data_IF_454830734534
#
_entry.id   IF_454830734534
#
_cell.length_a   1.000
_cell.length_b   1.000
_cell.length_c   1.000
_cell.angle_alpha   90.00
_cell.angle_beta   90.00
_cell.angle_gamma   90.00
#
_symmetry.space_group_name_H-M   'P 1'
#
loop_
_entity.id
_entity.type
_entity.pdbx_description
1 polymer ?
#
# COMPACT_ATOMS: atom_id res chain seq x y z
N UNK A 1 52.79 -43.42 26.53
CA UNK A 1 52.41 -42.33 26.92
C UNK A 1 52.37 -40.95 26.37
N UNK A 2 51.72 -40.01 25.59
CA UNK A 2 50.76 -39.73 25.82
C UNK A 2 49.39 -39.59 25.00
N UNK A 3 48.47 -39.49 24.59
CA UNK A 3 47.35 -40.04 23.80
C UNK A 3 46.59 -38.62 23.58
N UNK A 4 45.37 -38.76 22.65
CA UNK A 4 44.41 -37.52 22.30
C UNK A 4 44.48 -35.84 21.38
N UNK A 5 43.84 -35.19 20.93
CA UNK A 5 42.73 -36.08 19.95
C UNK A 5 42.51 -34.96 18.57
N UNK A 6 41.57 -35.58 17.97
CA UNK A 6 41.26 -34.66 16.46
C UNK A 6 39.81 -34.04 16.92
N UNK A 7 39.73 -32.93 16.13
CA UNK A 7 38.05 -32.21 15.60
C UNK A 7 38.74 -31.16 14.56
N UNK A 8 37.58 -31.15 13.36
CA UNK A 8 37.10 -30.59 12.23
C UNK A 8 36.26 -29.66 12.42
N UNK A 9 36.92 -28.28 11.29
CA UNK A 9 35.65 -27.52 10.92
C UNK A 9 35.38 -27.13 9.90
N UNK A 10 33.51 -27.51 9.61
CA UNK A 10 33.00 -27.60 8.66
C UNK A 10 33.06 -25.87 8.17
N UNK A 11 32.74 -25.41 7.49
CA UNK A 11 32.37 -23.59 6.59
C UNK A 11 32.33 -23.84 5.29
N UNK A 12 31.12 -23.64 4.71
CA UNK A 12 31.11 -22.82 3.30
C UNK A 12 31.00 -23.71 1.89
N UNK A 13 29.76 -24.08 1.78
CA UNK A 13 28.88 -24.29 0.37
C UNK A 13 28.02 -23.85 0.23
N UNK A 14 27.42 -22.80 0.29
CA UNK A 14 25.80 -22.55 0.53
C UNK A 14 25.57 -21.48 -0.51
N UNK A 15 26.18 -21.07 -1.49
CA UNK A 15 26.09 -20.00 -2.62
C UNK A 15 26.97 -20.19 -3.43
N UNK A 16 25.76 -21.21 -4.72
CA UNK A 16 25.67 -21.38 -5.91
C UNK A 16 25.02 -22.01 -6.90
N UNK A 17 23.56 -21.83 -6.95
CA UNK A 17 22.92 -22.27 -7.84
C UNK A 17 22.27 -21.40 -8.50
N UNK A 18 22.42 -21.18 -9.95
CA UNK A 18 21.81 -19.98 -11.06
C UNK A 18 20.69 -20.58 -11.45
N UNK A 19 19.57 -19.48 -11.08
CA UNK A 19 18.50 -19.64 -11.78
C UNK A 19 18.06 -19.76 -13.12
N UNK A 20 17.71 -21.17 -14.04
CA UNK A 20 17.57 -21.34 -15.35
C UNK A 20 16.47 -21.16 -15.86
N UNK A 21 15.66 -20.34 -16.97
CA UNK A 21 14.73 -19.95 -17.40
C UNK A 21 14.21 -21.26 -18.32
N UNK A 22 12.67 -21.65 -17.97
CA UNK A 22 12.15 -22.46 -18.98
C UNK A 22 12.29 -24.16 -18.90
N UNK A 23 12.51 -24.92 -17.46
CA UNK A 23 12.56 -26.19 -17.22
C UNK A 23 11.09 -26.83 -16.43
N UNK A 24 10.38 -27.37 -17.89
CA UNK A 24 8.91 -27.96 -17.75
C UNK A 24 9.09 -28.90 -16.70
N UNK A 25 8.24 -29.63 -15.95
CA UNK A 25 7.91 -30.46 -14.47
C UNK A 25 8.27 -31.62 -15.04
N UNK A 26 8.61 -32.38 -15.81
CA UNK A 26 9.01 -33.52 -16.34
C UNK A 26 10.75 -33.48 -16.12
N UNK A 27 11.34 -32.29 -16.63
CA UNK A 27 12.93 -32.26 -16.43
C UNK A 27 13.29 -31.94 -14.99
N UNK A 28 12.65 -31.30 -14.19
CA UNK A 28 12.69 -31.31 -12.78
C UNK A 28 12.68 -32.72 -12.23
N UNK A 29 11.87 -33.62 -12.12
CA UNK A 29 11.53 -35.45 -11.50
C UNK A 29 12.78 -35.93 -11.67
N UNK A 30 13.12 -35.95 -13.06
CA UNK A 30 14.60 -36.72 -13.53
C UNK A 30 15.83 -36.18 -12.71
N UNK A 31 16.10 -35.08 -12.04
CA UNK A 31 17.32 -34.81 -11.79
C UNK A 31 17.41 -34.81 -10.05
N UNK A 32 16.47 -34.67 -9.82
CA UNK A 32 15.82 -35.52 -7.93
C UNK A 32 15.85 -36.93 -7.99
N UNK A 33 15.57 -37.67 -9.04
CA UNK A 33 15.81 -39.34 -8.92
C UNK A 33 17.53 -39.63 -9.35
N UNK A 34 17.69 -38.65 -9.75
CA UNK A 34 19.57 -39.04 -9.93
C UNK A 34 20.79 -38.70 -8.43
N UNK A 35 19.97 -37.60 -7.48
CA UNK A 35 20.40 -36.88 -6.60
C UNK A 35 20.47 -37.88 -5.08
N UNK A 36 19.25 -38.64 -5.07
CA UNK A 36 18.95 -39.77 -4.54
C UNK A 36 19.99 -40.63 -4.16
N UNK A 37 20.68 -40.85 -5.17
CA UNK A 37 21.71 -42.35 -5.23
C UNK A 37 22.78 -41.74 -4.96
N UNK A 38 23.14 -40.72 -4.70
CA UNK A 38 24.52 -40.05 -4.47
C UNK A 38 24.73 -39.26 -2.82
N UNK A 39 23.54 -39.49 -2.50
CA UNK A 39 23.67 -37.95 -0.68
C UNK A 39 22.15 -39.36 -0.13
N UNK A 40 22.24 -40.55 0.66
CA UNK A 40 21.43 -41.14 1.27
C UNK A 40 21.28 -40.60 2.67
N UNK A 41 21.28 -39.03 3.02
CA UNK A 41 21.12 -38.57 4.31
C UNK A 41 19.68 -37.94 4.10
N UNK A 42 18.97 -37.53 2.93
CA UNK A 42 18.11 -36.43 2.00
C UNK A 42 16.56 -37.13 2.76
N UNK A 43 16.61 -38.03 3.46
CA UNK A 43 15.57 -38.38 4.03
C UNK A 43 14.40 -37.51 4.98
N UNK A 44 15.04 -36.53 5.46
CA UNK A 44 13.97 -35.88 6.33
C UNK A 44 13.82 -34.34 5.81
N UNK A 45 13.12 -34.41 4.76
CA UNK A 45 12.08 -33.17 4.15
C UNK A 45 10.81 -33.30 4.03
N UNK A 46 10.71 -32.76 5.98
CA UNK A 46 9.79 -32.82 6.26
C UNK A 46 8.48 -31.93 4.91
N UNK A 47 6.85 -32.46 4.73
CA UNK A 47 6.54 -32.13 3.68
C UNK A 47 6.19 -30.55 4.04
N UNK A 48 6.56 -29.39 3.08
CA UNK A 48 6.14 -28.38 3.16
C UNK A 48 5.16 -27.81 3.50
N UNK A 49 5.04 -27.58 4.82
CA UNK A 49 3.39 -27.24 5.27
C UNK A 49 2.98 -26.28 4.20
N UNK A 50 1.50 -26.88 3.34
CA UNK A 50 0.62 -25.68 2.80
C UNK A 50 -0.06 -24.94 3.86
N UNK A 51 0.91 -24.02 3.75
CA UNK A 51 -0.26 -22.44 4.25
C UNK A 51 -1.43 -22.21 3.71
N UNK A 52 -2.87 -22.85 3.91
CA UNK A 52 -3.98 -22.36 3.11
C UNK A 52 -3.95 -20.88 4.30
N UNK A 53 -3.85 -19.94 3.33
CA UNK A 53 -4.47 -18.65 3.73
C UNK A 53 -5.85 -18.50 2.57
N UNK A 54 -6.59 -18.73 3.66
CA UNK A 54 -8.04 -18.57 3.01
C UNK A 54 -8.31 -17.23 3.15
N UNK A 55 -7.97 -16.13 2.24
CA UNK A 55 -8.35 -15.09 2.13
C UNK A 55 -9.75 -14.84 2.76
N UNK A 56 -10.42 -14.32 3.95
CA UNK A 56 -11.54 -13.77 4.17
C UNK A 56 -12.07 -12.96 3.53
N UNK A 57 -13.18 -13.13 2.39
CA UNK A 57 -13.63 -12.21 1.89
C UNK A 57 -14.73 -10.82 2.44
N UNK A 58 -14.05 -11.30 3.89
CA UNK A 58 -14.76 -9.83 4.57
C UNK A 58 -13.71 -8.81 5.07
N UNK A 59 -13.76 -7.24 5.52
CA UNK A 59 -13.42 -6.53 5.23
C UNK A 59 -12.83 -6.73 7.06
N UNK A 60 -11.82 -6.65 6.95
CA UNK A 60 -10.83 -6.75 8.20
C UNK A 60 -10.92 -5.11 9.08
N UNK A 61 -10.59 -4.15 8.08
CA UNK A 61 -9.86 -3.02 9.12
C UNK A 61 -10.94 -2.30 8.35
N UNK A 62 -11.59 -0.90 9.37
CA UNK A 62 -12.36 0.10 8.95
C UNK A 62 -11.69 1.32 9.22
N UNK A 63 -11.34 2.03 8.34
CA UNK A 63 -11.24 3.29 8.15
C UNK A 63 -11.71 4.55 8.32
N UNK A 64 -11.42 5.75 9.20
CA UNK A 64 -12.30 6.58 9.47
C UNK A 64 -13.64 6.46 10.36
N UNK A 65 -13.41 5.58 10.56
CA UNK A 65 -14.70 5.35 12.01
C UNK A 65 -14.12 4.13 12.63
N UNK A 66 -14.39 4.39 14.20
CA UNK A 66 -13.55 3.29 15.19
C UNK A 66 -13.87 2.38 15.53
N UNK A 67 -14.93 1.43 14.19
CA UNK A 67 -15.45 -0.26 14.48
C UNK A 67 -16.72 -0.28 13.40
N UNK A 68 -16.72 -1.38 12.68
CA UNK A 68 -17.65 -1.47 11.58
C UNK A 68 -19.33 -1.15 11.83
N UNK A 69 -19.58 -0.61 12.84
CA UNK A 69 -20.93 -0.23 13.41
C UNK A 69 -21.45 1.29 13.37
N UNK A 70 -20.25 1.64 13.90
CA UNK A 70 -20.49 3.32 14.29
C UNK A 70 -20.25 3.84 13.07
N UNK A 71 -21.16 5.23 12.46
CA UNK A 71 -21.47 6.14 11.84
C UNK A 71 -21.03 7.43 12.32
N UNK A 72 -20.30 8.14 12.26
CA UNK A 72 -19.54 9.36 12.74
C UNK A 72 -20.48 10.29 11.33
N UNK A 73 -21.27 10.64 11.83
CA UNK A 73 -21.76 11.73 10.58
C UNK A 73 -21.57 13.54 10.30
N UNK A 74 -21.02 13.68 9.15
CA UNK A 74 -20.80 15.11 9.57
C UNK A 74 -19.72 15.81 9.59
N UNK A 75 -18.46 15.08 10.05
CA UNK A 75 -17.40 15.41 11.13
C UNK A 75 -16.43 15.67 10.57
N UNK A 76 -15.49 16.81 10.70
CA UNK A 76 -14.11 16.79 10.17
C UNK A 76 -13.05 16.19 11.71
N UNK A 77 -11.99 15.60 10.83
CA UNK A 77 -10.64 15.15 11.80
C UNK A 77 -10.28 13.90 10.44
N UNK A 78 -9.19 13.53 11.60
CA UNK A 78 -8.14 12.37 11.38
C UNK A 78 -9.07 11.23 10.60
N UNK A 79 -9.92 11.48 11.45
CA UNK A 79 -10.56 9.55 11.07
C UNK A 79 -12.04 9.87 10.82
N UNK A 80 -12.06 10.65 9.93
CA UNK A 80 -13.16 10.63 9.89
C UNK A 80 -13.72 11.51 8.29
N UNK A 81 -15.19 10.96 7.35
CA UNK A 81 -14.66 11.01 6.30
C UNK A 81 -16.83 11.72 6.05
N UNK A 82 -17.18 12.64 5.06
CA UNK A 82 -18.29 13.12 4.77
C UNK A 82 -18.54 12.78 3.65
N UNK A 83 -19.60 11.43 3.30
CA UNK A 83 -19.51 11.45 1.64
C UNK A 83 -18.44 11.26 1.15
N UNK A 84 -18.00 9.75 1.21
CA UNK A 84 -16.42 9.69 0.72
C UNK A 84 -16.78 8.98 -0.63
N UNK A 85 -15.71 9.53 -1.28
CA UNK A 85 -15.45 9.44 -2.89
C UNK A 85 -14.64 8.19 -3.30
N UNK A 86 -14.06 8.83 -4.29
CA UNK A 86 -13.46 7.93 -5.26
C UNK A 86 -12.07 7.23 -4.03
N UNK A 87 -11.32 6.34 -4.25
CA UNK A 87 -9.69 6.05 -3.41
C UNK A 87 -8.92 5.48 -4.53
N UNK A 88 -7.72 5.72 -4.08
CA UNK A 88 -6.41 5.49 -5.02
C UNK A 88 -5.45 5.45 -4.21
N UNK A 89 -4.70 3.70 -4.26
CA UNK A 89 -3.67 3.23 -3.55
C UNK A 89 -2.57 4.19 -3.79
N UNK A 90 -1.66 4.35 -2.87
CA UNK A 90 -0.40 4.93 -2.72
C UNK A 90 1.11 3.54 -3.41
N UNK A 91 2.06 3.63 -3.02
CA UNK A 91 3.15 2.74 -3.63
C UNK A 91 3.42 1.87 -2.26
N UNK A 92 3.17 2.39 -1.18
CA UNK A 92 3.51 2.24 -0.19
C UNK A 92 2.24 0.78 1.02
N UNK A 93 1.52 0.69 0.29
CA UNK A 93 0.14 -0.30 1.18
C UNK A 93 -0.85 0.75 2.08
N UNK A 94 -0.76 2.18 1.77
CA UNK A 94 -1.99 3.16 2.23
C UNK A 94 -2.39 3.43 0.90
N UNK A 95 -3.68 4.54 1.05
CA UNK A 95 -4.41 5.18 0.19
C UNK A 95 -5.10 6.22 0.61
N UNK A 96 -5.53 7.30 -0.83
CA UNK A 96 -5.93 8.27 -0.42
C UNK A 96 -7.55 8.55 -0.80
N UNK A 97 -8.17 9.14 0.10
CA UNK A 97 -9.70 8.90 -0.36
C UNK A 97 -9.84 10.55 -0.58
N UNK A 98 -10.89 10.85 -1.59
CA UNK A 98 -11.53 11.83 -1.20
C UNK A 98 -13.04 12.56 -0.06
N UNK A 99 -12.61 12.98 0.89
CA UNK A 99 -13.69 13.07 1.65
C UNK A 99 -14.35 14.42 1.09
N UNK A 100 -14.72 14.36 0.32
CA UNK A 100 -15.91 14.96 -1.35
C UNK A 100 -17.07 16.08 -0.58
N UNK A 101 -17.43 15.82 0.98
CA UNK A 101 -18.04 16.75 1.42
C UNK A 101 -17.87 18.02 2.99
N UNK A 102 -15.98 17.30 2.66
CA UNK A 102 -14.83 18.12 3.54
C UNK A 102 -13.96 18.67 2.69
N UNK A 103 -14.50 18.61 1.16
CA UNK A 103 -13.90 19.64 0.26
C UNK A 103 -11.80 19.47 0.99
N UNK A 104 -11.73 17.91 1.01
CA UNK A 104 -10.18 18.07 1.15
C UNK A 104 -10.17 16.11 0.56
N UNK A 105 -8.36 15.76 0.48
CA UNK A 105 -8.30 14.07 0.12
C UNK A 105 -7.77 14.13 0.96
N UNK A 106 -7.86 12.60 2.22
CA UNK A 106 -6.84 12.11 3.03
C UNK A 106 -6.01 11.30 2.74
N UNK A 107 -4.97 10.95 3.33
CA UNK A 107 -4.05 9.88 3.03
C UNK A 107 -4.15 8.81 4.34
N UNK A 108 -5.08 7.52 4.49
CA UNK A 108 -4.47 6.82 5.58
C UNK A 108 -3.27 6.06 5.17
N UNK A 109 -2.33 5.44 6.41
CA UNK A 109 -1.27 4.65 6.20
C UNK A 109 -2.02 3.10 6.10
N UNK A 110 -1.05 2.37 5.62
CA UNK A 110 -1.54 0.99 5.41
C UNK A 110 -1.59 0.50 7.20
N UNK A 111 -2.63 -0.50 7.62
CA UNK A 111 -2.72 -1.01 8.86
C UNK A 111 -2.08 -2.44 8.82
N UNK A 112 -2.07 -2.90 9.87
CA UNK A 112 -1.54 -3.67 10.47
C UNK A 112 -2.47 -4.27 11.44
N UNK A 113 -3.36 -5.65 11.35
CA UNK A 113 -4.24 -6.42 12.00
C UNK A 113 -5.75 -6.42 11.43
N UNK A 114 -6.57 -5.99 12.11
CA UNK A 114 -7.70 -6.17 11.89
C UNK A 114 -8.81 -4.95 13.32
N UNK A 115 -9.74 -4.19 12.87
CA UNK A 115 -10.79 -3.12 13.61
C UNK A 115 -10.58 -2.07 12.79
N UNK A 116 -10.29 -0.85 13.69
CA UNK A 116 -10.01 0.59 13.42
C UNK A 116 -8.70 0.42 12.92
N UNK A 117 -8.27 1.02 11.80
CA UNK A 117 -7.49 1.56 10.85
C UNK A 117 -6.76 2.46 11.27
N UNK A 118 -5.31 3.06 11.30
CA UNK A 118 -4.46 4.27 11.37
C UNK A 118 -5.43 5.11 10.88
N UNK A 119 -5.06 6.70 11.80
CA UNK A 119 -5.80 7.80 11.63
C UNK A 119 -5.27 8.62 10.06
N UNK A 120 -5.64 9.03 9.43
CA UNK A 120 -4.99 10.35 8.22
C UNK A 120 -3.84 10.71 8.76
N UNK A 121 -2.78 10.36 7.85
CA UNK A 121 -1.54 11.33 8.28
C UNK A 121 -0.87 12.54 7.46
N UNK A 122 -2.40 12.65 6.03
CA UNK A 122 -1.87 13.76 5.20
C UNK A 122 -3.28 14.35 4.82
N UNK A 123 -3.31 15.82 4.93
CA UNK A 123 -4.53 16.17 3.90
C UNK A 123 -3.99 17.27 2.99
N UNK A 124 -5.26 17.04 1.72
CA UNK A 124 -4.84 17.96 0.72
C UNK A 124 -5.82 18.56 0.84
N UNK A 125 -6.08 20.01 -0.09
CA UNK A 125 -7.28 20.95 -0.05
C UNK A 125 -7.34 21.71 0.97
N UNK A 126 -7.00 21.42 2.18
CA UNK A 126 -7.22 22.33 3.61
C UNK A 126 -5.64 22.39 4.34
N UNK A 127 -6.21 23.13 5.17
CA UNK A 127 -4.31 23.50 5.79
C UNK A 127 -4.40 22.66 6.90
N UNK A 128 -5.61 21.90 7.60
CA UNK A 128 -5.53 20.77 8.61
C UNK A 128 -6.87 19.76 8.35
N UNK A 129 -7.05 18.99 9.41
CA UNK A 129 -7.78 18.27 9.56
C UNK A 129 -9.18 18.40 9.40
N UNK A 130 -9.38 19.77 10.41
CA UNK A 130 -10.52 20.13 11.17
C UNK A 130 -11.25 21.43 9.91
N UNK A 131 -10.52 21.76 9.02
CA UNK A 131 -11.67 22.69 8.57
C UNK A 131 -11.72 22.07 6.69
N UNK A 132 -13.02 22.47 6.25
CA UNK A 132 -13.74 21.86 5.31
C UNK A 132 -14.50 23.16 4.36
N UNK A 133 -13.74 24.51 4.14
CA UNK A 133 -14.59 25.62 3.17
C UNK A 133 -14.08 24.87 1.67
N UNK A 134 -14.63 25.39 0.67
CA UNK A 134 -14.45 25.42 -0.47
C UNK A 134 -13.27 26.54 -1.28
N UNK A 135 -12.27 26.45 -1.83
CA UNK A 135 -11.08 27.21 -1.80
C UNK A 135 -11.07 26.76 -3.13
N UNK A 136 -10.67 27.84 -4.19
CA UNK A 136 -9.76 27.96 -5.37
C UNK A 136 -8.35 28.04 -4.73
N UNK A 137 -7.42 27.63 -6.08
CA UNK A 137 -5.97 28.35 -6.03
C UNK A 137 -4.84 26.77 -5.60
N UNK A 138 -3.77 26.46 -5.82
CA UNK A 138 -3.04 25.24 -5.77
C UNK A 138 -3.21 23.89 -4.66
N UNK A 139 -3.18 25.02 -3.13
CA UNK A 139 -4.02 24.68 -2.10
C UNK A 139 -4.97 24.46 -1.68
N UNK A 140 -6.11 24.58 -2.83
CA UNK A 140 -7.42 24.50 -2.15
C UNK A 140 -8.23 23.81 -2.98
N UNK A 141 -9.41 23.07 -2.78
CA UNK A 141 -10.27 21.70 -3.27
C UNK A 141 -11.68 22.56 -3.26
N UNK A 142 -12.67 22.09 -4.26
CA UNK A 142 -13.90 22.23 -3.82
C UNK A 142 -14.95 20.69 -4.66
N UNK A 143 -15.08 20.32 -3.41
CA UNK A 143 -16.06 18.80 -3.80
C UNK A 143 -15.31 17.90 -4.45
N UNK A 144 -13.73 17.36 -4.54
CA UNK A 144 -12.96 16.68 -4.87
C UNK A 144 -13.44 15.32 -4.81
N UNK A 145 -13.37 14.57 -6.42
CA UNK A 145 -14.24 12.96 -6.34
C UNK A 145 -13.18 11.94 -6.43
N UNK A 146 -12.30 12.05 -6.65
CA UNK A 146 -11.63 10.87 -6.61
C UNK A 146 -9.61 11.42 -6.91
N UNK A 147 -9.23 10.38 -6.84
CA UNK A 147 -7.61 10.70 -6.90
C UNK A 147 -6.97 9.57 -7.86
N UNK A 148 -5.57 10.05 -8.11
CA UNK A 148 -4.70 8.49 -8.58
C UNK A 148 -3.45 9.36 -8.34
N UNK A 149 -2.93 8.02 -8.10
CA UNK A 149 -1.44 8.13 -7.93
C UNK A 149 -0.21 7.61 -9.10
N UNK A 150 0.67 7.89 -9.38
CA UNK A 150 1.80 8.17 -10.81
C UNK A 150 3.06 7.15 -9.91
N UNK A 151 3.61 6.78 -10.87
CA UNK A 151 4.56 5.51 -10.17
C UNK A 151 5.42 6.68 -9.60
N UNK A 152 5.94 7.87 -9.84
CA UNK A 152 6.56 8.64 -8.94
C UNK A 152 6.17 9.03 -7.43
N UNK A 153 5.02 8.51 -7.44
CA UNK A 153 4.07 8.83 -5.96
C UNK A 153 3.19 10.57 -6.29
N UNK A 154 3.36 11.18 -7.77
CA UNK A 154 2.85 11.86 -7.60
C UNK A 154 1.34 11.32 -7.73
N UNK A 155 0.55 13.05 -6.97
CA UNK A 155 -1.01 12.97 -7.27
C UNK A 155 -2.06 13.68 -7.62
N UNK A 156 -2.87 12.76 -8.54
CA UNK A 156 -3.73 13.66 -9.22
C UNK A 156 -4.85 13.50 -8.36
N UNK A 157 -5.79 14.51 -8.38
CA UNK A 157 -6.57 14.82 -8.22
C UNK A 157 -7.89 15.73 -8.42
N UNK A 158 -9.04 14.85 -9.14
CA UNK A 158 -10.27 15.76 -9.44
C UNK A 158 -10.91 16.38 -8.43
N UNK A 159 -11.01 17.69 -8.77
CA UNK A 159 -10.88 18.62 -8.22
C UNK A 159 -12.28 19.34 -8.74
N UNK A 160 -13.74 18.66 -8.75
CA UNK A 160 -14.48 18.64 -9.03
C UNK A 160 -15.45 19.43 -9.84
N UNK A 161 -15.90 20.18 -8.66
CA UNK A 161 -16.35 21.61 -8.79
C UNK A 161 -15.84 23.14 -9.41
N UNK A 162 -14.45 23.28 -9.26
CA UNK A 162 -13.51 24.13 -10.22
C UNK A 162 -13.58 23.04 -11.42
N UNK A 163 -13.91 22.57 -12.08
CA UNK A 163 -13.79 21.85 -13.32
C UNK A 163 -12.09 21.85 -13.85
N UNK A 164 -11.30 21.14 -13.25
CA UNK A 164 -9.96 20.99 -13.02
C UNK A 164 -9.50 19.50 -12.06
N UNK A 165 -8.12 19.44 -12.86
CA UNK A 165 -7.07 18.12 -12.50
C UNK A 165 -6.06 18.76 -11.78
N UNK A 166 -6.01 18.81 -10.35
CA UNK A 166 -4.40 19.09 -9.64
C UNK A 166 -3.61 18.18 -9.64
N UNK A 167 -2.49 18.31 -9.62
CA UNK A 167 -1.47 17.59 -9.73
C UNK A 167 -0.82 18.29 -8.56
N UNK A 168 -0.28 17.42 -7.66
CA UNK A 168 0.88 17.44 -5.60
C UNK A 168 2.02 16.61 -6.57
N UNK A 169 3.28 16.86 -6.37
CA UNK A 169 4.41 16.53 -6.41
C UNK A 169 4.85 15.80 -5.25
N UNK A 170 5.29 14.62 -5.07
CA UNK A 170 5.74 13.86 -4.40
C UNK A 170 6.08 14.95 -2.64
N UNK A 171 5.54 14.37 -1.53
CA UNK A 171 5.76 15.28 -0.51
C UNK A 171 5.45 17.09 -0.36
N UNK A 172 4.70 17.45 -1.35
CA UNK A 172 3.74 18.96 -1.52
C UNK A 172 2.64 18.47 -1.50
N UNK A 173 1.79 19.89 -0.60
CA UNK A 173 0.60 20.03 -0.14
C UNK A 173 -0.01 21.08 -1.00
N UNK A 174 0.71 21.80 -1.70
CA UNK A 174 0.59 22.79 -3.10
C UNK A 174 0.90 21.85 -4.69
N UNK A 175 -0.56 21.85 -4.96
CA UNK A 175 -0.47 21.54 -6.70
C UNK A 175 1.07 22.22 -7.27
N UNK A 176 1.27 21.71 -8.17
CA UNK A 176 2.27 22.18 -9.19
C UNK A 176 1.47 22.40 -10.64
N UNK A 177 0.95 21.30 -10.92
CA UNK A 177 0.08 21.51 -11.69
C UNK A 177 -1.39 21.80 -11.98
N UNK A 178 -1.88 22.31 -12.86
CA UNK A 178 -3.28 22.44 -13.36
C UNK A 178 -3.69 21.94 -14.58
N UNK A 179 -5.04 20.89 -14.82
CA UNK A 179 -5.29 20.38 -16.35
C UNK A 179 -6.95 20.86 -16.23
N UNK A 180 -7.29 21.60 -17.36
CA UNK A 180 -8.67 21.77 -17.69
C UNK A 180 -8.91 23.05 -17.07
N UNK A 181 -7.69 24.18 -16.72
CA UNK A 181 -8.23 25.35 -16.31
C UNK A 181 -6.39 26.21 -16.86
N UNK A 182 -6.73 27.22 -17.17
CA UNK A 182 -5.49 28.73 -17.89
C UNK A 182 -4.64 28.26 -16.49
N UNK A 183 -5.15 28.58 -15.11
CA UNK A 183 -4.43 28.75 -13.80
C UNK A 183 -4.92 27.59 -12.67
N UNK A 184 -4.62 28.32 -11.75
CA UNK A 184 -5.00 27.87 -10.34
C UNK A 184 -6.50 28.85 -9.87
N UNK A 185 -6.68 29.47 -10.17
CA UNK A 185 -7.35 30.54 -9.81
C UNK A 185 -8.62 30.77 -10.56
N UNK A 186 -8.98 30.75 -11.44
CA UNK A 186 -9.94 30.89 -12.66
C UNK A 186 -10.78 29.72 -12.47
N UNK A 187 -12.01 29.98 -12.56
CA UNK A 187 -12.83 29.18 -12.13
C UNK A 187 -13.88 29.48 -13.36
#
# INVERSE_FOLDING_TARGET
MHLRTYRPLHRKAQDQIPNLPGSSPLLILVVVFLMQAVYPWLSSLSPVRSVSVTSSQVACVVYAQPDFSTHTLYATGQNTLKNAGSIAADNHGGFYVADYGNNRVLHFPAAVGTGAGPAADQVYGQPDFTSNATHDGAAGLNYPHGAAVDPKGGLYISDMFNNRILHYSPASFNADRVYGQPDFVTT
#
